data_IF_357040178823
#
_entry.id   IF_357040178823
#
_cell.length_a   1.000
_cell.length_b   1.000
_cell.length_c   1.000
_cell.angle_alpha   90.00
_cell.angle_beta   90.00
_cell.angle_gamma   90.00
#
_symmetry.space_group_name_H-M   'P 1'
#
loop_
_entity.id
_entity.type
_entity.pdbx_description
1 polymer ?
#
# COMPACT_ATOMS: atom_id res chain seq x y z
N UNK A 1 40.25 -16.64 73.77
CA UNK A 1 40.48 -15.40 74.38
C UNK A 1 40.04 -15.24 72.83
N UNK A 2 39.36 -13.72 73.18
CA UNK A 2 39.12 -12.64 72.12
C UNK A 2 38.25 -13.30 70.77
N UNK A 3 37.45 -12.56 70.76
CA UNK A 3 36.83 -11.34 70.52
C UNK A 3 36.97 -10.46 69.33
N UNK A 4 36.01 -9.98 68.35
CA UNK A 4 35.95 -9.23 67.24
C UNK A 4 35.12 -8.98 66.13
N UNK A 5 34.01 -8.18 67.01
CA UNK A 5 32.80 -8.06 66.10
C UNK A 5 33.06 -7.12 65.25
N UNK A 6 32.41 -7.22 63.65
CA UNK A 6 32.36 -6.34 62.56
C UNK A 6 31.03 -6.48 62.11
N UNK A 7 30.46 -4.73 61.84
CA UNK A 7 29.44 -4.39 61.82
C UNK A 7 28.91 -4.44 60.34
N UNK A 8 27.57 -4.93 59.70
CA UNK A 8 27.31 -4.69 59.00
C UNK A 8 26.73 -3.71 58.33
N UNK A 9 27.33 -3.01 57.51
CA UNK A 9 26.78 -2.16 56.41
C UNK A 9 26.22 -2.17 55.49
N UNK A 10 24.51 -1.39 55.53
CA UNK A 10 23.47 -1.87 54.90
C UNK A 10 23.64 -0.34 53.66
N UNK A 11 23.77 -1.32 52.25
CA UNK A 11 23.95 -0.69 51.40
C UNK A 11 22.63 -1.19 50.11
N UNK A 12 21.61 0.22 50.40
CA UNK A 12 20.19 -0.03 49.43
C UNK A 12 20.40 0.30 47.93
N UNK A 13 19.96 -0.92 47.08
CA UNK A 13 19.98 -0.46 45.42
C UNK A 13 19.54 0.18 45.09
N UNK A 14 20.55 1.37 44.12
CA UNK A 14 19.86 2.48 43.71
C UNK A 14 18.33 1.73 42.62
N UNK A 15 17.49 2.36 42.40
CA UNK A 15 16.45 2.37 41.57
C UNK A 15 17.06 2.60 40.04
N UNK A 16 16.75 1.47 39.42
CA UNK A 16 17.12 1.30 37.85
C UNK A 16 15.66 2.41 37.63
N UNK A 17 16.05 3.50 36.75
CA UNK A 17 15.00 3.92 35.71
C UNK A 17 14.40 2.69 34.20
N UNK A 18 13.07 2.93 34.52
CA UNK A 18 12.89 1.55 33.12
C UNK A 18 12.55 2.42 32.23
N UNK A 19 13.50 2.39 31.09
CA UNK A 19 13.49 2.69 29.97
C UNK A 19 11.91 2.90 28.97
N UNK A 20 11.65 3.59 29.15
CA UNK A 20 10.08 3.73 28.55
C UNK A 20 10.17 3.39 26.72
N UNK A 21 11.20 3.15 25.99
CA UNK A 21 10.80 2.58 25.38
C UNK A 21 10.67 1.28 24.87
N UNK A 22 10.91 0.03 26.51
CA UNK A 22 10.56 -1.49 26.08
C UNK A 22 9.09 -1.37 26.35
N UNK A 23 8.15 -0.40 26.54
CA UNK A 23 6.50 -0.67 26.68
C UNK A 23 5.93 -0.21 25.49
N UNK A 24 6.64 0.48 24.45
CA UNK A 24 6.10 0.30 22.89
C UNK A 24 6.46 -0.23 22.25
N UNK A 25 7.40 -0.84 22.26
CA UNK A 25 8.05 -2.20 21.40
C UNK A 25 7.02 -3.74 21.70
N UNK A 26 6.75 -3.61 23.22
CA UNK A 26 6.00 -4.85 23.98
C UNK A 26 4.53 -4.30 23.47
N UNK A 27 3.86 -2.98 22.79
CA UNK A 27 2.49 -3.52 22.61
C UNK A 27 2.31 -3.92 21.13
N UNK A 28 3.54 -3.63 20.56
CA UNK A 28 3.21 -3.95 19.08
C UNK A 28 3.77 -5.75 18.72
N UNK A 29 4.30 -6.51 19.60
CA UNK A 29 4.40 -7.33 19.55
C UNK A 29 3.21 -8.10 20.26
N UNK A 30 2.43 -7.65 20.56
CA UNK A 30 1.25 -8.04 21.61
C UNK A 30 0.11 -8.66 20.31
N UNK A 31 0.33 -7.59 19.12
CA UNK A 31 -0.92 -7.58 18.13
C UNK A 31 -0.81 -8.40 16.85
N UNK A 32 0.57 -9.19 16.94
CA UNK A 32 1.02 -9.68 16.28
C UNK A 32 0.31 -11.22 16.05
N UNK A 33 -0.06 -12.19 17.33
CA UNK A 33 -0.59 -13.45 17.59
C UNK A 33 -1.83 -13.87 17.66
N UNK A 34 -3.15 -12.71 16.62
CA UNK A 34 -4.15 -13.71 16.53
C UNK A 34 -4.70 -12.43 15.33
N UNK A 35 -4.40 -13.79 14.30
CA UNK A 35 -4.77 -13.56 13.17
C UNK A 35 -3.84 -12.84 11.91
N UNK A 36 -3.13 -13.72 11.44
CA UNK A 36 -2.03 -12.72 10.95
C UNK A 36 -2.70 -11.84 9.00
N UNK A 37 -3.25 -11.49 9.74
CA UNK A 37 -4.36 -10.54 8.46
C UNK A 37 -3.99 -9.38 8.53
N UNK A 38 -3.40 -8.43 7.88
CA UNK A 38 -3.32 -6.79 7.94
C UNK A 38 -4.82 -6.43 7.76
N UNK A 39 -4.86 -5.42 8.82
CA UNK A 39 -6.86 -5.11 8.52
C UNK A 39 -6.57 -3.81 7.08
N UNK A 40 -7.65 -3.43 6.93
CA UNK A 40 -7.20 -2.65 6.18
C UNK A 40 -7.31 -1.37 6.66
N UNK A 41 -8.04 -1.22 8.09
CA UNK A 41 -7.73 -0.18 8.93
C UNK A 41 -6.07 0.31 9.50
N UNK A 42 -5.56 -1.19 9.79
CA UNK A 42 -4.06 -1.07 9.97
C UNK A 42 -3.18 -0.70 9.21
N UNK A 43 -3.63 -0.89 8.04
CA UNK A 43 -2.71 -0.42 6.37
C UNK A 43 -3.29 1.25 6.22
N UNK A 44 -4.19 1.30 6.82
CA UNK A 44 -4.41 2.89 6.51
C UNK A 44 -4.12 4.08 7.50
N UNK A 45 -3.71 3.48 8.77
CA UNK A 45 -2.89 4.06 10.32
C UNK A 45 -1.56 3.96 9.83
N UNK A 46 -0.75 2.79 8.63
CA UNK A 46 0.52 2.61 8.65
C UNK A 46 0.10 3.91 7.91
N UNK A 47 -0.63 4.09 6.51
CA UNK A 47 -0.06 5.15 5.20
C UNK A 47 0.44 6.11 6.27
N UNK A 48 -1.18 7.01 6.88
CA UNK A 48 -0.90 8.68 7.94
C UNK A 48 -0.01 8.36 8.74
N UNK A 49 0.72 7.68 8.97
CA UNK A 49 2.23 7.27 10.22
C UNK A 49 3.68 8.04 8.91
N UNK A 50 3.17 7.22 7.89
CA UNK A 50 4.42 7.34 7.25
C UNK A 50 4.37 8.74 6.39
N UNK A 51 3.10 8.88 5.95
CA UNK A 51 3.09 10.37 5.55
C UNK A 51 3.53 11.76 5.95
N UNK A 52 3.41 11.63 7.58
CA UNK A 52 3.59 12.76 8.33
C UNK A 52 4.90 12.86 8.51
N UNK A 53 6.07 11.65 7.85
CA UNK A 53 7.50 11.64 8.25
C UNK A 53 8.24 11.75 6.68
N UNK A 54 7.67 12.22 5.49
CA UNK A 54 8.38 11.61 4.43
C UNK A 54 9.01 13.39 4.01
N UNK A 55 10.38 12.81 3.86
CA UNK A 55 11.13 14.34 3.76
C UNK A 55 11.82 14.56 2.42
N UNK A 56 11.69 13.46 1.56
CA UNK A 56 12.45 13.33 0.44
C UNK A 56 11.86 12.48 -0.12
N UNK A 57 12.20 12.18 -1.95
CA UNK A 57 11.39 11.72 -2.76
C UNK A 57 11.97 9.90 -3.25
N UNK A 58 13.47 9.64 -2.56
CA UNK A 58 13.12 8.16 -2.06
C UNK A 58 12.73 7.49 -0.81
N UNK A 59 12.10 8.43 0.12
CA UNK A 59 11.32 7.96 1.04
C UNK A 59 10.18 7.46 0.41
N UNK A 60 9.30 8.82 0.17
CA UNK A 60 7.94 8.38 -0.45
C UNK A 60 8.15 7.17 -1.05
N UNK A 61 8.56 6.98 -2.39
CA UNK A 61 8.94 5.96 -3.13
C UNK A 61 9.28 4.81 -2.15
N UNK A 62 9.81 4.49 -1.56
CA UNK A 62 10.23 3.18 -0.40
C UNK A 62 8.77 3.14 0.44
N UNK A 63 8.10 4.05 0.84
CA UNK A 63 7.05 4.03 1.75
C UNK A 63 6.28 3.13 0.67
N UNK A 64 5.92 3.58 -0.61
CA UNK A 64 4.74 3.43 -1.90
C UNK A 64 5.15 2.00 -2.32
N UNK A 65 6.16 1.76 -2.67
CA UNK A 65 7.00 0.24 -2.53
C UNK A 65 5.91 -0.53 -1.26
N UNK A 66 6.47 -0.34 -0.26
CA UNK A 66 6.08 -1.18 1.00
C UNK A 66 4.06 -1.03 0.95
N UNK A 67 3.54 -0.20 0.48
CA UNK A 67 2.01 0.12 0.50
C UNK A 67 1.75 -1.01 -0.44
N UNK A 68 2.31 -0.79 -1.56
CA UNK A 68 1.98 -1.99 -2.70
C UNK A 68 2.22 -3.40 -2.82
N UNK A 69 3.16 -3.42 -2.27
CA UNK A 69 3.37 -5.12 -1.25
C UNK A 69 2.25 -5.26 -0.53
N UNK A 70 1.82 -4.76 0.46
CA UNK A 70 0.86 -4.94 1.38
C UNK A 70 -0.14 -5.24 1.19
N UNK A 71 -0.18 -3.86 0.13
CA UNK A 71 -1.77 -3.79 -1.16
C UNK A 71 -2.06 -5.74 -1.39
N UNK A 72 -1.43 -6.12 -1.90
CA UNK A 72 -1.16 -6.67 -2.96
C UNK A 72 -1.24 -8.31 -2.51
N UNK A 73 -0.88 -8.44 -0.87
CA UNK A 73 -0.84 -9.21 0.27
C UNK A 73 -2.45 -9.64 0.80
N UNK A 74 -2.64 -7.89 0.98
CA UNK A 74 -4.14 -8.22 1.38
C UNK A 74 -5.19 -8.50 0.85
N UNK A 75 -5.28 -8.20 -0.60
CA UNK A 75 -6.27 -8.36 -1.81
C UNK A 75 -5.85 -9.70 -2.54
N UNK A 76 -6.66 -10.41 -2.12
CA UNK A 76 -6.50 -11.77 -2.52
C UNK A 76 -6.37 -11.92 -3.99
N UNK A 77 -7.13 -11.54 -4.67
CA UNK A 77 -7.32 -11.32 -6.28
C UNK A 77 -5.96 -10.51 -7.01
N UNK A 78 -5.16 -10.20 -6.15
CA UNK A 78 -4.44 -9.25 -7.17
C UNK A 78 -2.96 -10.20 -7.24
N UNK A 79 -2.64 -10.52 -8.51
CA UNK A 79 -1.68 -11.15 -9.09
C UNK A 79 -0.39 -10.20 -9.33
N UNK A 80 -0.54 -9.04 -9.25
CA UNK A 80 0.54 -7.92 -9.67
C UNK A 80 -0.67 -6.12 -9.32
N UNK A 81 0.36 -5.87 -8.53
CA UNK A 81 0.15 -3.91 -7.95
C UNK A 81 1.27 -2.87 -8.26
N UNK A 82 0.50 -1.77 -8.59
CA UNK A 82 1.06 -0.73 -8.89
C UNK A 82 0.87 0.27 -8.89
N UNK A 83 1.79 1.61 -8.67
CA UNK A 83 1.58 2.84 -9.04
C UNK A 83 1.76 4.19 -9.56
N UNK A 84 0.83 4.34 -10.62
CA UNK A 84 0.77 5.34 -11.50
C UNK A 84 0.90 6.73 -11.10
N UNK A 85 1.66 7.32 -11.15
CA UNK A 85 1.86 9.01 -10.87
C UNK A 85 1.60 9.78 -12.27
N UNK A 86 1.10 10.87 -12.15
CA UNK A 86 1.38 11.91 -13.18
C UNK A 86 1.58 12.99 -12.32
N UNK A 87 2.82 13.39 -13.08
CA UNK A 87 3.77 14.15 -12.99
C UNK A 87 4.12 15.03 -14.27
N UNK A 88 3.35 16.49 -13.68
CA UNK A 88 3.60 17.79 -15.08
C UNK A 88 2.96 16.89 -16.46
N UNK A 89 2.29 16.54 -16.81
CA UNK A 89 1.76 15.35 -17.41
C UNK A 89 2.67 14.47 -18.38
N UNK A 90 3.32 13.72 -17.31
CA UNK A 90 4.23 12.41 -17.76
C UNK A 90 3.30 11.67 -16.42
N UNK A 91 3.02 10.19 -17.24
CA UNK A 91 2.42 9.64 -16.49
C UNK A 91 3.35 8.41 -16.88
N UNK A 92 3.59 7.68 -15.46
CA UNK A 92 4.10 6.76 -15.47
C UNK A 92 4.06 5.55 -14.15
N UNK A 93 4.76 4.65 -13.92
CA UNK A 93 4.40 3.54 -13.23
C UNK A 93 5.66 4.11 -11.96
N UNK A 94 5.35 4.42 -10.93
CA UNK A 94 6.41 4.88 -9.65
C UNK A 94 6.95 3.45 -8.80
N UNK A 95 6.11 2.81 -9.07
CA UNK A 95 6.34 1.70 -7.99
C UNK A 95 5.42 0.55 -8.32
N UNK A 96 6.23 -0.97 -8.57
CA UNK A 96 5.03 -2.43 -8.98
C UNK A 96 5.73 -3.26 -7.89
N UNK A 97 4.57 -4.52 -7.87
CA UNK A 97 4.96 -5.80 -7.35
C UNK A 97 5.73 -6.74 -8.65
N UNK A 98 5.29 -6.70 -9.89
CA UNK A 98 6.08 -7.07 -10.84
C UNK A 98 5.82 -6.35 -12.44
N UNK A 99 6.82 -7.01 -13.44
CA UNK A 99 7.36 -6.19 -14.41
C UNK A 99 6.06 -6.42 -15.84
N UNK A 100 4.91 -7.23 -15.03
CA UNK A 100 4.00 -7.46 -16.13
C UNK A 100 3.12 -5.89 -15.84
N UNK A 101 2.90 -5.60 -14.55
CA UNK A 101 2.50 -3.99 -14.45
C UNK A 101 2.89 -3.03 -15.17
N UNK A 102 3.93 -3.35 -15.13
CA UNK A 102 4.90 -2.08 -16.05
C UNK A 102 4.62 -2.41 -17.98
N UNK A 103 4.63 -3.48 -18.33
CA UNK A 103 3.88 -3.75 -19.52
C UNK A 103 2.20 -3.71 -19.50
N UNK A 104 1.32 -3.61 -18.86
CA UNK A 104 0.32 -3.19 -18.86
C UNK A 104 -0.20 -1.81 -18.90
N UNK A 105 0.69 -1.14 -17.88
CA UNK A 105 0.54 0.16 -17.76
C UNK A 105 1.09 0.78 -18.41
N UNK A 106 2.22 0.63 -19.42
CA UNK A 106 2.12 1.33 -20.70
C UNK A 106 1.57 1.21 -22.00
N UNK A 107 0.94 0.30 -22.01
CA UNK A 107 0.32 0.00 -22.82
C UNK A 107 -1.48 0.90 -22.90
N UNK A 108 -1.77 1.27 -21.39
CA UNK A 108 -2.56 2.30 -20.98
C UNK A 108 -2.37 3.75 -21.44
N UNK A 109 -0.77 4.15 -20.83
CA UNK A 109 -0.07 5.32 -21.36
C UNK A 109 -0.33 5.68 -22.53
N UNK A 110 0.23 4.21 -23.52
CA UNK A 110 0.73 4.99 -25.23
C UNK A 110 -0.82 4.95 -25.80
N UNK A 111 -1.70 4.16 -24.63
CA UNK A 111 -3.30 4.14 -25.72
C UNK A 111 -4.34 5.47 -25.42
N UNK A 112 -3.36 5.88 -24.03
CA UNK A 112 -4.67 7.14 -23.66
C UNK A 112 -5.54 7.08 -22.99
N UNK A 113 -5.85 5.43 -22.43
CA UNK A 113 -7.13 5.01 -22.30
C UNK A 113 -6.94 3.65 -21.77
N UNK A 114 -7.46 3.44 -20.65
CA UNK A 114 -7.41 2.28 -19.50
C UNK A 114 -7.65 2.68 -18.42
N UNK A 115 -8.46 1.61 -17.21
CA UNK A 115 -8.82 1.64 -15.75
C UNK A 115 -8.10 2.67 -15.47
N UNK A 116 -6.55 2.59 -15.19
CA UNK A 116 -5.96 3.44 -14.26
C UNK A 116 -5.95 5.26 -14.49
N UNK A 117 -5.91 5.42 -15.70
CA UNK A 117 -6.11 6.83 -16.13
C UNK A 117 -7.63 7.45 -16.04
N UNK A 118 -8.93 6.45 -16.23
CA UNK A 118 -9.39 6.76 -16.07
C UNK A 118 -10.24 6.87 -14.22
N UNK A 119 -9.58 5.99 -13.57
CA UNK A 119 -9.82 6.12 -12.06
C UNK A 119 -9.07 7.62 -12.19
N UNK A 120 -7.68 8.01 -12.30
CA UNK A 120 -6.97 9.19 -12.23
C UNK A 120 -7.76 10.46 -12.30
N UNK A 121 -8.75 10.26 -13.51
CA UNK A 121 -9.45 11.52 -14.35
C UNK A 121 -10.43 11.73 -13.85
N UNK A 122 -10.98 10.61 -13.29
CA UNK A 122 -12.84 10.74 -12.75
C UNK A 122 -12.83 10.98 -11.20
N UNK A 123 -12.22 10.53 -10.47
CA UNK A 123 -11.44 10.68 -8.97
C UNK A 123 -12.45 9.75 -8.56
N UNK A 124 -12.64 8.32 -8.90
CA UNK A 124 -13.29 7.50 -8.44
C UNK A 124 -12.88 6.23 -9.10
N UNK A 125 -12.99 5.23 -7.78
CA UNK A 125 -12.77 3.87 -8.29
C UNK A 125 -13.11 3.03 -9.79
N UNK A 126 -12.51 2.34 -10.29
CA UNK A 126 -12.95 1.40 -11.56
C UNK A 126 -12.87 -0.07 -11.47
N UNK A 127 -13.77 -0.66 -11.38
CA UNK A 127 -13.61 -2.17 -11.11
C UNK A 127 -13.96 -2.56 -12.35
N UNK A 128 -13.55 -3.33 -12.61
CA UNK A 128 -13.91 -3.88 -14.27
C UNK A 128 -12.95 -5.31 -14.73
N UNK A 129 -13.62 -6.28 -15.08
CA UNK A 129 -13.09 -7.30 -15.91
C UNK A 129 -12.68 -6.75 -17.56
N UNK A 130 -12.22 -8.34 -17.68
CA UNK A 130 -11.52 -8.14 -19.38
C UNK A 130 -12.76 -7.90 -20.21
N UNK A 131 -14.26 -8.08 -20.20
CA UNK A 131 -15.11 -8.09 -21.11
C UNK A 131 -15.67 -6.67 -21.14
N UNK A 132 -15.90 -5.88 -19.79
CA UNK A 132 -16.14 -4.68 -19.98
C UNK A 132 -14.96 -3.90 -19.94
N UNK A 133 -13.69 -3.94 -19.65
CA UNK A 133 -12.45 -3.78 -20.55
C UNK A 133 -12.71 -3.05 -22.04
N UNK A 134 -12.69 -4.30 -22.31
CA UNK A 134 -12.89 -4.51 -24.30
C UNK A 134 -13.53 -3.30 -24.85
N UNK A 135 -15.01 -3.43 -24.28
CA UNK A 135 -15.59 -2.33 -24.17
C UNK A 135 -15.41 -1.36 -24.34
N UNK A 136 -14.68 -0.85 -23.61
CA UNK A 136 -14.69 1.11 -22.82
C UNK A 136 -13.45 1.29 -23.30
N UNK A 137 -12.18 0.16 -23.59
CA UNK A 137 -10.77 0.22 -23.93
C UNK A 137 -10.17 -0.32 -24.28
N UNK A 138 -10.45 -0.80 -25.73
CA UNK A 138 -10.37 -1.99 -26.63
C UNK A 138 -8.98 -2.19 -26.97
N UNK A 139 -7.99 -0.90 -27.10
CA UNK A 139 -6.77 -1.45 -27.16
C UNK A 139 -5.80 -1.74 -25.80
N UNK A 140 -6.09 -0.99 -24.93
CA UNK A 140 -6.18 -1.34 -23.56
C UNK A 140 -6.00 -3.08 -22.96
N UNK A 141 -7.50 -3.27 -23.35
CA UNK A 141 -7.95 -4.69 -22.99
C UNK A 141 -7.14 -5.85 -24.05
N UNK A 142 -7.12 -5.34 -25.25
CA UNK A 142 -6.08 -6.48 -26.15
C UNK A 142 -4.68 -6.99 -26.04
N UNK A 143 -3.91 -5.48 -25.23
CA UNK A 143 -2.50 -5.70 -24.83
C UNK A 143 -2.46 -6.66 -23.39
N UNK A 144 -3.62 -6.16 -22.58
CA UNK A 144 -3.85 -6.79 -21.15
C UNK A 144 -3.51 -8.22 -21.23
N UNK A 145 -4.48 -8.58 -21.98
CA UNK A 145 -4.68 -10.07 -22.38
C UNK A 145 -3.65 -10.49 -22.39
N UNK A 146 -2.65 -10.45 -23.44
CA UNK A 146 -1.70 -10.98 -23.81
C UNK A 146 -0.32 -11.07 -22.71
N UNK A 147 -0.99 -10.37 -21.76
CA UNK A 147 -0.20 -10.53 -20.73
C UNK A 147 -1.13 -10.98 -19.15
N UNK A 148 -1.87 -11.47 -19.68
CA UNK A 148 -2.81 -12.93 -18.72
C UNK A 148 -4.13 -12.05 -18.37
N UNK A 149 -3.58 -10.87 -17.78
CA UNK A 149 -4.79 -10.14 -17.34
C UNK A 149 -6.29 -10.07 -17.36
N UNK A 150 -7.17 -10.14 -16.36
CA UNK A 150 -8.47 -10.07 -17.07
C UNK A 150 -9.69 -9.63 -15.63
N UNK A 151 -9.00 -9.08 -14.85
CA UNK A 151 -9.23 -8.19 -13.73
C UNK A 151 -8.53 -6.89 -13.84
N UNK A 152 -9.12 -5.67 -13.57
CA UNK A 152 -8.62 -4.42 -13.35
C UNK A 152 -9.25 -3.42 -11.59
N UNK A 153 -8.76 -3.20 -11.11
CA UNK A 153 -9.14 -2.40 -10.19
C UNK A 153 -8.16 -1.24 -9.97
N UNK A 154 -8.47 -0.16 -9.85
CA UNK A 154 -7.80 0.97 -10.01
C UNK A 154 -8.64 2.36 -9.05
N UNK A 155 -7.86 3.03 -8.11
CA UNK A 155 -8.56 3.53 -7.00
C UNK A 155 -7.65 5.21 -7.23
N UNK A 156 -8.07 6.29 -7.13
CA UNK A 156 -7.38 7.53 -7.56
C UNK A 156 -6.65 7.82 -6.73
N UNK A 157 -5.48 8.42 -6.89
CA UNK A 157 -4.90 9.52 -5.62
C UNK A 157 -4.35 10.34 -6.02
N UNK A 158 -5.03 11.49 -4.51
CA UNK A 158 -4.87 12.81 -5.44
C UNK A 158 -5.07 13.48 -3.71
N UNK A 159 -4.81 14.94 -3.95
CA UNK A 159 -4.89 16.22 -3.03
C UNK A 159 -6.26 16.63 -3.19
N UNK A 160 -6.54 17.26 -2.30
CA UNK A 160 -7.84 18.52 -2.78
C UNK A 160 -7.46 19.29 -4.26
N UNK A 161 -6.20 19.62 -3.89
CA UNK A 161 -6.07 20.78 -5.21
C UNK A 161 -6.10 20.17 -7.11
N UNK A 162 -5.29 18.55 -6.47
CA UNK A 162 -4.66 18.17 -7.73
C UNK A 162 -4.75 16.44 -8.33
N UNK A 163 -5.09 15.41 -8.98
CA UNK A 163 -5.03 14.47 -9.09
C UNK A 163 -3.30 14.15 -9.31
N UNK A 164 -2.84 13.18 -8.21
CA UNK A 164 -1.33 12.75 -8.31
C UNK A 164 -1.31 11.00 -9.51
N UNK A 165 -1.95 10.69 -9.08
CA UNK A 165 -2.18 9.48 -10.18
C UNK A 165 -3.10 8.28 -9.87
N UNK A 166 -3.35 6.96 -9.80
CA UNK A 166 -3.57 6.15 -9.13
C UNK A 166 -3.22 4.49 -8.87
N UNK A 167 -3.57 3.91 -7.71
CA UNK A 167 -3.25 2.77 -7.22
C UNK A 167 -4.03 1.48 -8.16
N UNK A 168 -3.03 0.49 -8.46
CA UNK A 168 -3.70 -0.05 -9.31
C UNK A 168 -3.46 -1.64 -9.15
N UNK A 169 -4.70 -2.53 -9.09
CA UNK A 169 -4.22 -3.95 -8.80
C UNK A 169 -4.58 -4.86 -10.38
N UNK A 170 -4.09 -5.90 -10.67
CA UNK A 170 -4.34 -6.67 -11.95
C UNK A 170 -4.69 -8.11 -11.44
N UNK A 171 -5.86 -8.78 -11.69
CA UNK A 171 -5.77 -10.01 -11.67
C UNK A 171 -6.46 -11.26 -12.60
N UNK A 172 -5.35 -12.18 -12.93
CA UNK A 172 -5.00 -13.17 -13.75
C UNK A 172 -6.33 -13.84 -13.79
N UNK A 173 -7.51 -13.92 -13.31
CA UNK A 173 -9.15 -14.49 -12.86
C UNK A 173 -9.79 -13.46 -13.52
N UNK A 174 -10.90 -14.23 -14.27
CA UNK A 174 -12.45 -13.28 -14.18
C UNK A 174 -12.85 -13.09 -13.06
N UNK A 175 -13.35 -11.45 -12.38
CA UNK A 175 -14.12 -11.17 -11.53
C UNK A 175 -13.14 -11.35 -9.89
N UNK A 176 -11.86 -11.28 -10.21
CA UNK A 176 -11.13 -11.08 -9.49
C UNK A 176 -10.93 -10.39 -8.22
N UNK A 177 -11.90 -9.08 -8.68
CA UNK A 177 -11.92 -8.36 -7.27
C UNK A 177 -13.58 -8.49 -7.32
N UNK A 178 -13.96 -7.89 -5.79
CA UNK A 178 -15.28 -7.58 -5.29
C UNK A 178 -15.86 -6.19 -4.86
N UNK A 179 -16.77 -6.04 -5.00
CA UNK A 179 -17.37 -4.52 -4.29
C UNK A 179 -16.36 -4.53 -2.76
N UNK A 180 -16.06 -5.11 -1.93
CA UNK A 180 -15.46 -4.88 -0.88
C UNK A 180 -13.96 -4.54 -0.91
N UNK A 181 -13.19 -5.05 -2.32
CA UNK A 181 -11.91 -5.06 -2.64
C UNK A 181 -11.55 -3.72 -2.80
N UNK A 182 -12.54 -3.08 -4.10
CA UNK A 182 -13.06 -1.48 -4.01
C UNK A 182 -13.06 -0.50 -2.87
N UNK A 183 -13.82 -0.87 -2.24
CA UNK A 183 -13.63 -0.17 -0.62
C UNK A 183 -12.53 -0.59 0.02
N UNK A 184 -11.96 -0.83 -0.07
CA UNK A 184 -10.54 -0.92 0.81
C UNK A 184 -9.45 -0.60 0.03
N UNK A 185 -9.40 -0.13 -1.45
CA UNK A 185 -8.47 0.33 -1.97
C UNK A 185 -8.93 1.61 -2.06
N UNK A 186 -10.38 2.14 -1.84
CA UNK A 186 -10.68 3.51 -2.09
C UNK A 186 -10.19 4.00 -0.40
N UNK A 187 -10.20 3.65 0.74
CA UNK A 187 -10.26 3.95 1.99
C UNK A 187 -8.42 3.90 1.84
N UNK A 188 -7.82 2.57 1.43
CA UNK A 188 -6.31 3.15 1.44
C UNK A 188 -5.61 4.32 0.46
N UNK A 189 -6.58 4.58 -0.63
CA UNK A 189 -5.69 5.88 -1.22
C UNK A 189 -6.49 7.09 -0.65
N UNK A 190 -7.52 7.01 -0.11
CA UNK A 190 -7.86 8.60 0.88
C UNK A 190 -7.11 8.66 2.17
N UNK A 191 -6.59 7.64 2.48
CA UNK A 191 -6.04 7.95 3.75
C UNK A 191 -4.13 8.56 3.63
N UNK A 192 -4.40 8.72 2.13
CA UNK A 192 -2.70 9.28 1.61
C UNK A 192 -2.63 10.25 0.23
N UNK A 193 -4.50 10.52 -0.12
CA UNK A 193 -4.72 11.80 -0.53
C UNK A 193 -4.86 12.99 0.41
#
# INVERSE_FOLDING_TARGET
MADGASRTEDSLPAAAAVDDTTAATADLAVAATTDNRITPVMLAKMLVRAGDSISDEDELLSVLQRVVVIAHEAIDGADSTGVTIDLGGRTFTAVHTDNRTLRVDSEQYEAGEGPCLHSARTRSVVLVDAAAAADRWPRFAAAAAEEGVLSFLAAPLFTPEQTLGSFNLYGHNHSAFGDLDAEILDLLTTAVS
#
